data_IF_126512866286
#
_entry.id   IF_126512866286
#
_cell.length_a   1.000
_cell.length_b   1.000
_cell.length_c   1.000
_cell.angle_alpha   90.00
_cell.angle_beta   90.00
_cell.angle_gamma   90.00
#
_symmetry.space_group_name_H-M   'P 1'
#
loop_
_entity.id
_entity.type
_entity.pdbx_description
1 polymer ?
#
# COMPACT_ATOMS: atom_id res chain seq x y z
N UNK A 1 -34.55 15.29 8.89
CA UNK A 1 -34.22 14.39 10.06
C UNK A 1 -34.85 14.00 10.94
N UNK A 2 -34.55 12.75 11.35
CA UNK A 2 -35.47 12.22 12.43
C UNK A 2 -34.80 12.98 14.14
N UNK A 3 -35.81 12.99 14.76
CA UNK A 3 -35.60 13.32 15.88
C UNK A 3 -34.89 12.68 17.30
N UNK A 4 -34.67 11.75 16.31
CA UNK A 4 -33.73 10.45 17.00
C UNK A 4 -32.15 10.68 17.24
N UNK A 5 -31.95 11.69 15.54
CA UNK A 5 -30.74 11.59 15.10
C UNK A 5 -30.44 13.01 15.94
N UNK A 6 -31.58 14.48 15.86
CA UNK A 6 -31.01 15.24 16.75
C UNK A 6 -30.82 15.25 18.19
N UNK A 7 -31.27 14.13 18.66
CA UNK A 7 -30.74 14.03 19.87
C UNK A 7 -29.66 13.32 20.31
N UNK A 8 -29.27 12.81 19.43
CA UNK A 8 -27.46 12.00 19.23
C UNK A 8 -26.67 12.69 19.50
N UNK A 9 -27.02 13.74 18.06
CA UNK A 9 -25.59 14.74 18.16
C UNK A 9 -25.99 15.60 19.36
N UNK A 10 -27.14 16.31 19.99
CA UNK A 10 -26.78 17.09 20.53
C UNK A 10 -26.07 16.43 22.02
N UNK A 11 -26.55 15.58 22.22
CA UNK A 11 -25.66 14.65 23.51
C UNK A 11 -23.82 14.57 23.18
N UNK A 12 -23.93 14.23 21.85
CA UNK A 12 -22.45 13.62 21.58
C UNK A 12 -21.98 15.11 21.57
N UNK A 13 -22.31 16.50 20.86
CA UNK A 13 -21.96 17.63 21.21
C UNK A 13 -21.36 18.36 23.09
N UNK A 14 -22.58 17.68 23.42
CA UNK A 14 -22.48 18.02 25.33
C UNK A 14 -21.27 17.25 25.83
N UNK A 15 -20.78 15.77 25.13
CA UNK A 15 -20.18 15.11 26.03
C UNK A 15 -18.39 15.55 25.49
N UNK A 16 -18.15 16.06 23.92
CA UNK A 16 -17.16 16.83 23.40
C UNK A 16 -16.91 18.14 24.19
N UNK A 17 -18.06 18.67 24.61
CA UNK A 17 -17.71 19.92 25.26
C UNK A 17 -17.36 19.89 26.61
N UNK A 18 -18.02 19.40 27.12
CA UNK A 18 -17.04 18.54 28.48
C UNK A 18 -15.73 18.25 28.63
N UNK A 19 -15.10 17.38 27.90
CA UNK A 19 -14.40 16.94 27.98
C UNK A 19 -12.90 18.00 27.38
N UNK A 20 -13.74 19.15 26.32
CA UNK A 20 -12.79 20.22 25.93
C UNK A 20 -12.64 20.94 26.98
N UNK A 21 -13.13 20.85 28.15
CA UNK A 21 -12.99 21.70 29.09
C UNK A 21 -11.70 21.26 30.19
N UNK A 22 -10.88 19.79 30.01
CA UNK A 22 -9.81 19.78 30.52
C UNK A 22 -8.60 19.36 29.89
N UNK A 23 -8.49 19.30 28.47
CA UNK A 23 -8.14 19.06 27.37
C UNK A 23 -7.52 20.71 26.61
N UNK A 24 -6.22 21.47 26.79
CA UNK A 24 -6.59 22.83 25.92
C UNK A 24 -6.08 22.35 24.13
N UNK A 25 -5.77 21.02 24.42
CA UNK A 25 -5.22 20.64 22.83
C UNK A 25 -6.23 20.12 21.95
N UNK A 26 -7.16 19.52 23.01
CA UNK A 26 -8.51 18.75 22.39
C UNK A 26 -9.40 19.79 21.71
N UNK A 27 -9.56 21.21 22.86
CA UNK A 27 -10.19 22.37 22.62
C UNK A 27 -10.24 23.34 21.05
N UNK A 28 -8.56 23.02 20.38
CA UNK A 28 -7.98 23.51 19.73
C UNK A 28 -8.56 23.11 18.60
N UNK A 29 -8.28 21.51 18.36
CA UNK A 29 -8.87 20.84 17.52
C UNK A 29 -10.35 20.52 17.05
N UNK A 30 -11.36 21.00 18.37
CA UNK A 30 -12.86 21.16 17.81
C UNK A 30 -12.98 22.60 17.34
N UNK A 31 -11.74 23.64 17.54
CA UNK A 31 -12.29 25.30 17.23
C UNK A 31 -11.83 25.05 15.37
N UNK A 32 -10.58 24.87 15.38
CA UNK A 32 -10.45 23.75 13.93
C UNK A 32 -11.55 22.93 13.24
N UNK A 33 -11.99 21.87 13.72
CA UNK A 33 -13.41 21.51 13.17
C UNK A 33 -14.10 22.46 12.89
N UNK A 34 -14.50 23.21 13.87
CA UNK A 34 -15.50 24.10 13.57
C UNK A 34 -15.27 25.11 12.36
N UNK A 35 -14.51 25.45 11.85
CA UNK A 35 -14.00 26.65 11.24
C UNK A 35 -13.97 25.84 9.88
N UNK A 36 -13.32 24.46 9.55
CA UNK A 36 -13.37 23.95 8.32
C UNK A 36 -14.73 23.59 8.14
N UNK A 37 -16.23 23.20 8.88
CA UNK A 37 -17.42 23.12 8.36
C UNK A 37 -17.99 24.23 7.91
N UNK A 38 -17.67 25.21 8.79
CA UNK A 38 -18.03 26.80 8.33
C UNK A 38 -17.57 27.01 7.25
N UNK A 39 -16.60 26.91 6.72
CA UNK A 39 -15.94 27.30 5.30
C UNK A 39 -16.56 26.34 4.26
N UNK A 40 -17.11 24.79 4.42
CA UNK A 40 -17.27 23.78 3.58
C UNK A 40 -18.52 24.39 3.50
N UNK A 41 -19.61 25.25 4.40
CA UNK A 41 -21.33 24.98 4.38
C UNK A 41 -21.14 27.08 3.72
N UNK A 42 -20.04 27.78 3.79
CA UNK A 42 -20.07 29.00 3.24
C UNK A 42 -20.02 28.87 1.80
N UNK A 43 -21.39 28.59 1.14
CA UNK A 43 -21.41 28.33 -0.30
C UNK A 43 -20.79 29.91 -0.88
N UNK A 44 -19.88 29.90 -2.08
CA UNK A 44 -19.33 31.24 -2.68
C UNK A 44 -20.38 32.05 -3.19
N UNK A 45 -20.50 33.19 -2.98
CA UNK A 45 -21.58 33.96 -3.15
C UNK A 45 -20.83 34.28 -4.49
N UNK A 46 -21.72 33.68 -5.81
CA UNK A 46 -21.71 34.12 -7.14
C UNK A 46 -21.86 35.50 -7.60
N UNK A 47 -20.67 35.95 -7.79
CA UNK A 47 -20.46 37.14 -7.99
C UNK A 47 -21.51 37.53 -9.43
N UNK A 48 -22.21 37.65 -9.26
CA UNK A 48 -23.24 37.89 -10.95
C UNK A 48 -22.80 39.04 -11.08
N UNK A 49 -21.80 39.08 -12.47
CA UNK A 49 -21.85 40.20 -13.36
C UNK A 49 -21.03 39.81 -14.58
N UNK A 50 -21.99 39.91 -15.42
CA UNK A 50 -22.14 40.26 -17.02
C UNK A 50 -21.33 38.98 -17.95
N UNK A 51 -22.14 38.06 -18.37
CA UNK A 51 -22.11 38.67 -19.82
C UNK A 51 -23.53 37.83 -20.89
N UNK A 52 -24.04 38.73 -21.54
CA UNK A 52 -25.29 38.44 -22.08
C UNK A 52 -24.59 39.09 -24.04
N UNK A 53 -24.77 38.55 -24.79
CA UNK A 53 -24.88 38.18 -26.01
C UNK A 53 -23.57 37.01 -26.44
N UNK A 54 -24.48 35.89 -27.16
CA UNK A 54 -24.33 36.44 -28.60
C UNK A 54 -25.14 34.98 -28.91
N UNK A 55 -26.64 35.61 -29.66
CA UNK A 55 -27.56 34.78 -30.56
C UNK A 55 -26.86 35.19 -31.95
N UNK A 56 -26.80 34.33 -32.15
CA UNK A 56 -27.15 33.87 -33.91
C UNK A 56 -26.69 32.72 -34.60
N UNK A 57 -27.20 31.76 -35.34
CA UNK A 57 -27.08 31.22 -36.81
C UNK A 57 -26.27 30.04 -36.66
N UNK A 58 -26.81 28.58 -36.62
CA UNK A 58 -26.28 28.00 -37.97
C UNK A 58 -27.23 26.65 -38.51
N UNK A 59 -28.18 27.06 -39.34
CA UNK A 59 -28.77 25.87 -40.02
C UNK A 59 -28.33 25.77 -40.98
N UNK A 60 -27.97 24.55 -41.39
CA UNK A 60 -27.74 23.69 -42.30
C UNK A 60 -27.78 22.22 -42.57
N UNK A 61 -27.75 21.49 -43.68
CA UNK A 61 -28.66 20.68 -43.84
C UNK A 61 -28.23 19.16 -44.23
N UNK A 62 -29.45 18.27 -43.72
CA UNK A 62 -29.09 17.14 -44.33
C UNK A 62 -28.15 16.49 -45.71
N UNK A 63 -27.60 15.82 -45.51
CA UNK A 63 -26.71 14.80 -46.39
C UNK A 63 -27.32 13.23 -46.55
N UNK A 64 -27.51 12.85 -48.03
CA UNK A 64 -28.47 11.58 -48.04
C UNK A 64 -27.34 10.44 -48.28
N UNK A 65 -27.96 9.04 -47.56
CA UNK A 65 -27.39 8.01 -47.31
C UNK A 65 -26.74 7.32 -48.81
N UNK A 66 -25.20 6.46 -48.24
CA UNK A 66 -24.84 6.02 -49.74
C UNK A 66 -25.27 4.11 -49.30
N UNK A 67 -25.33 3.66 -50.32
CA UNK A 67 -25.71 2.25 -49.96
C UNK A 67 -24.90 1.33 -49.33
N UNK A 68 -24.74 0.16 -48.17
CA UNK A 68 -23.99 -0.73 -47.66
C UNK A 68 -24.01 -1.84 -48.90
N UNK A 69 -22.62 -1.87 -49.72
CA UNK A 69 -22.21 -3.13 -49.80
C UNK A 69 -21.15 -3.70 -49.08
N UNK A 70 -22.31 -5.59 -49.00
CA UNK A 70 -22.17 -6.57 -48.58
C UNK A 70 -20.66 -7.39 -49.44
N UNK A 71 -19.77 -7.59 -47.96
CA UNK A 71 -18.23 -8.61 -48.62
C UNK A 71 -18.74 -9.99 -48.94
N UNK A 72 -18.74 -10.13 -50.38
CA UNK A 72 -18.46 -11.44 -50.45
C UNK A 72 -17.46 -12.58 -50.27
N UNK A 73 -17.90 -13.42 -49.34
CA UNK A 73 -16.96 -14.49 -48.93
C UNK A 73 -16.72 -15.27 -49.50
N UNK A 74 -15.24 -14.97 -50.48
CA UNK A 74 -14.55 -16.50 -51.11
C UNK A 74 -14.11 -17.43 -49.83
N UNK A 75 -14.65 -18.73 -50.46
CA UNK A 75 -14.66 -19.77 -49.59
C UNK A 75 -13.02 -20.54 -49.75
N UNK A 76 -12.47 -20.92 -48.72
CA UNK A 76 -11.27 -21.55 -48.61
C UNK A 76 -11.57 -23.53 -48.78
N UNK A 77 -10.81 -23.54 -49.41
CA UNK A 77 -10.95 -25.44 -49.79
C UNK A 77 -10.61 -25.96 -48.30
N UNK A 78 -11.59 -27.02 -47.79
CA UNK A 78 -11.93 -27.95 -46.76
C UNK A 78 -9.95 -28.77 -46.85
N UNK A 79 -9.54 -28.85 -45.62
CA UNK A 79 -8.29 -29.67 -45.57
C UNK A 79 -8.39 -31.13 -45.69
N UNK A 80 -7.15 -32.03 -46.36
CA UNK A 80 -8.02 -33.19 -46.72
C UNK A 80 -7.67 -33.95 -45.29
N UNK A 81 -8.68 -34.79 -45.17
CA UNK A 81 -8.53 -35.80 -43.94
C UNK A 81 -7.84 -37.31 -44.33
N UNK A 82 -6.43 -36.65 -43.94
CA UNK A 82 -5.32 -38.11 -44.04
C UNK A 82 -5.83 -39.12 -42.58
N UNK A 83 -6.75 -39.84 -42.51
CA UNK A 83 -6.82 -41.51 -41.68
C UNK A 83 -5.54 -42.15 -42.35
N UNK A 84 -4.94 -42.11 -41.19
CA UNK A 84 -3.55 -43.34 -41.29
C UNK A 84 -2.11 -43.00 -41.57
N UNK A 85 -1.60 -41.98 -41.84
CA UNK A 85 -0.28 -41.81 -41.61
C UNK A 85 0.16 -41.20 -40.28
N UNK A 86 1.10 -42.14 -39.82
CA UNK A 86 2.42 -42.29 -38.82
C UNK A 86 2.91 -41.28 -38.88
N UNK A 87 2.48 -40.09 -38.30
CA UNK A 87 3.45 -38.54 -38.24
C UNK A 87 4.66 -39.00 -37.20
N UNK A 88 5.67 -39.27 -37.80
CA UNK A 88 7.35 -39.26 -37.01
C UNK A 88 7.18 -37.63 -36.64
N UNK A 89 7.17 -38.04 -35.10
CA UNK A 89 7.22 -36.65 -34.22
C UNK A 89 8.66 -35.95 -34.65
N UNK A 90 9.12 -34.94 -34.85
CA UNK A 90 9.65 -33.95 -35.31
C UNK A 90 10.23 -33.96 -33.84
N UNK A 91 11.92 -33.72 -33.35
CA UNK A 91 12.21 -33.45 -31.76
C UNK A 91 11.35 -32.10 -32.13
N UNK A 92 10.55 -31.26 -30.68
CA UNK A 92 10.51 -30.16 -30.32
C UNK A 92 11.33 -29.41 -31.05
N UNK A 93 11.28 -28.80 -32.32
CA UNK A 93 12.19 -27.38 -32.63
C UNK A 93 11.80 -26.58 -31.50
N UNK A 94 12.65 -25.71 -30.78
CA UNK A 94 12.68 -24.91 -29.73
C UNK A 94 12.22 -23.39 -30.93
N UNK A 95 10.58 -23.20 -30.66
CA UNK A 95 10.40 -22.49 -31.72
C UNK A 95 10.45 -21.26 -30.67
N UNK A 96 12.11 -20.60 -31.71
CA UNK A 96 12.63 -19.31 -31.52
C UNK A 96 11.51 -18.25 -31.78
N UNK A 97 10.27 -18.32 -31.05
CA UNK A 97 8.97 -17.33 -30.94
C UNK A 97 9.60 -16.11 -31.27
N UNK A 98 9.71 -15.11 -32.90
CA UNK A 98 10.19 -14.17 -32.88
C UNK A 98 9.96 -13.06 -32.10
N UNK A 99 10.57 -12.44 -31.37
CA UNK A 99 10.83 -11.51 -30.84
C UNK A 99 10.24 -10.43 -31.61
N UNK A 100 9.26 -9.75 -31.84
CA UNK A 100 8.62 -9.01 -32.65
C UNK A 100 7.63 -8.08 -31.35
N UNK A 101 8.68 -7.49 -31.62
CA UNK A 101 7.95 -5.71 -30.98
C UNK A 101 6.75 -5.81 -30.17
N UNK A 102 7.37 -6.57 -28.55
CA UNK A 102 6.82 -6.70 -27.37
C UNK A 102 6.38 -4.65 -27.05
N UNK A 103 5.12 -3.85 -27.26
CA UNK A 103 5.32 -2.95 -27.33
C UNK A 103 5.58 -2.59 -25.60
N UNK A 104 6.29 -1.38 -25.48
CA UNK A 104 7.29 -1.29 -24.20
C UNK A 104 6.24 -1.76 -22.77
N UNK A 105 6.17 -2.86 -21.83
CA UNK A 105 5.22 -3.24 -20.58
C UNK A 105 5.28 -1.89 -20.11
N UNK A 106 4.08 -1.95 -19.03
CA UNK A 106 3.51 -1.12 -17.80
C UNK A 106 4.60 -1.16 -17.15
N UNK A 107 5.29 0.52 -16.32
CA UNK A 107 6.23 0.67 -16.26
C UNK A 107 5.85 0.97 -14.24
N UNK A 108 6.79 1.19 -13.82
CA UNK A 108 6.64 1.94 -11.98
C UNK A 108 6.36 3.30 -12.35
N UNK A 109 6.47 4.05 -13.50
CA UNK A 109 6.14 5.44 -13.55
C UNK A 109 4.56 5.56 -14.21
N UNK A 110 4.04 4.29 -14.54
CA UNK A 110 3.01 4.57 -15.24
C UNK A 110 1.76 4.26 -14.33
N UNK A 111 2.10 3.65 -12.96
CA UNK A 111 1.36 3.41 -11.59
C UNK A 111 0.83 4.50 -11.64
N UNK A 112 1.23 5.36 -11.15
CA UNK A 112 0.39 6.71 -10.77
C UNK A 112 -0.72 7.49 -11.87
N UNK A 113 -0.50 6.99 -12.98
CA UNK A 113 -1.46 7.67 -13.84
C UNK A 113 -2.46 6.69 -13.73
N UNK A 114 -2.67 5.50 -13.73
CA UNK A 114 -3.65 3.64 -13.58
C UNK A 114 -4.08 4.63 -12.06
N UNK A 115 -3.81 4.33 -11.27
CA UNK A 115 -4.16 5.10 -10.09
C UNK A 115 -5.06 6.18 -10.14
N UNK A 116 -5.17 7.38 -10.65
CA UNK A 116 -5.73 8.78 -11.39
C UNK A 116 -6.74 8.45 -11.72
N UNK A 117 -6.36 7.39 -12.82
CA UNK A 117 -7.43 7.07 -14.23
C UNK A 117 -8.68 5.69 -13.44
N UNK A 118 -8.21 5.38 -12.50
CA UNK A 118 -9.27 4.65 -11.82
C UNK A 118 -10.05 5.22 -11.46
N UNK A 119 -9.75 5.62 -10.28
CA UNK A 119 -10.23 6.98 -9.28
C UNK A 119 -11.53 7.24 -10.48
N UNK A 120 -10.98 8.24 -11.26
CA UNK A 120 -11.73 8.98 -12.68
C UNK A 120 -12.96 8.06 -12.79
N UNK A 121 -12.16 7.17 -13.41
CA UNK A 121 -13.73 5.88 -13.89
C UNK A 121 -14.88 5.40 -12.78
N UNK A 122 -14.04 5.10 -11.28
CA UNK A 122 -15.04 5.17 -10.51
C UNK A 122 -16.04 6.19 -10.21
N UNK A 123 -15.20 7.51 -9.93
CA UNK A 123 -16.51 8.75 -9.84
C UNK A 123 -17.31 8.87 -11.54
N UNK A 124 -16.94 8.42 -12.35
CA UNK A 124 -17.84 8.44 -13.68
C UNK A 124 -18.95 7.67 -13.73
N UNK A 125 -18.46 6.38 -12.80
CA UNK A 125 -19.49 5.13 -13.00
C UNK A 125 -21.07 5.33 -12.23
N UNK A 126 -20.56 6.11 -10.78
CA UNK A 126 -21.19 6.91 -9.96
C UNK A 126 -22.26 8.12 -10.46
N UNK A 127 -21.47 8.67 -11.13
CA UNK A 127 -21.91 9.94 -11.92
C UNK A 127 -22.61 9.58 -12.88
N UNK A 128 -22.51 8.37 -13.56
CA UNK A 128 -23.22 8.07 -14.83
C UNK A 128 -24.99 7.23 -14.46
N UNK A 129 -24.68 6.59 -13.09
CA UNK A 129 -25.65 6.37 -12.07
C UNK A 129 -27.24 7.33 -11.77
N UNK A 130 -25.96 8.33 -11.18
CA UNK A 130 -27.05 9.89 -10.78
C UNK A 130 -27.35 10.32 -11.62
N UNK A 131 -26.96 10.69 -13.16
CA UNK A 131 -27.43 11.17 -14.03
C UNK A 131 -28.75 10.73 -14.25
N UNK A 132 -28.78 9.41 -14.85
CA UNK A 132 -29.66 8.76 -15.39
C UNK A 132 -31.06 8.99 -13.83
N UNK A 133 -30.69 8.70 -12.39
CA UNK A 133 -31.63 8.85 -11.87
C UNK A 133 -32.58 10.43 -12.16
N UNK A 134 -31.80 11.71 -12.19
CA UNK A 134 -31.99 13.11 -12.40
C UNK A 134 -32.78 13.13 -13.39
N UNK A 135 -32.34 12.18 -14.56
CA UNK A 135 -32.90 12.52 -16.09
C UNK A 135 -34.67 11.71 -15.68
N UNK A 136 -34.64 10.98 -14.98
CA UNK A 136 -35.66 10.23 -14.75
C UNK A 136 -36.67 10.95 -13.92
N UNK A 137 -35.86 12.11 -13.09
CA UNK A 137 -36.92 12.71 -11.84
C UNK A 137 -37.07 14.12 -12.41
N UNK A 138 -36.66 14.55 -14.45
CA UNK A 138 -36.71 15.45 -14.53
C UNK A 138 -36.04 16.33 -14.58
N UNK A 139 -35.17 16.38 -13.66
CA UNK A 139 -33.66 17.89 -13.86
C UNK A 139 -33.36 18.07 -15.43
N UNK A 140 -33.01 20.02 -15.30
CA UNK A 140 -32.63 20.39 -16.12
C UNK A 140 -31.52 19.65 -16.84
N UNK A 141 -31.50 19.11 -17.78
CA UNK A 141 -30.00 18.65 -18.10
C UNK A 141 -28.96 19.72 -18.49
N UNK A 142 -29.37 20.87 -18.84
CA UNK A 142 -28.14 22.23 -18.85
C UNK A 142 -27.96 23.26 -18.20
N UNK A 143 -28.84 23.08 -16.46
CA UNK A 143 -28.02 23.64 -15.28
C UNK A 143 -27.60 22.89 -14.78
N UNK A 144 -28.71 21.35 -14.22
CA UNK A 144 -28.13 20.49 -13.32
C UNK A 144 -27.20 19.44 -13.52
N UNK A 145 -26.77 19.13 -14.52
CA UNK A 145 -26.35 17.81 -15.08
C UNK A 145 -24.67 18.29 -16.21
N UNK A 146 -25.34 18.88 -16.48
CA UNK A 146 -24.13 19.03 -17.74
C UNK A 146 -22.54 20.22 -17.14
N UNK A 147 -22.90 20.91 -15.87
CA UNK A 147 -21.81 21.68 -15.38
C UNK A 147 -21.28 20.18 -14.97
N UNK A 148 -21.20 19.42 -14.16
CA UNK A 148 -20.45 18.33 -13.49
C UNK A 148 -20.38 16.99 -14.73
N UNK A 149 -20.53 16.61 -15.72
CA UNK A 149 -20.48 16.22 -16.84
C UNK A 149 -19.45 16.70 -17.26
N UNK A 150 -19.46 18.18 -17.28
CA UNK A 150 -17.94 18.41 -17.79
C UNK A 150 -16.75 18.65 -17.51
N UNK A 151 -17.02 19.20 -16.10
CA UNK A 151 -15.96 19.12 -14.43
C UNK A 151 -15.30 17.53 -14.42
N UNK A 152 -16.18 16.27 -14.84
CA UNK A 152 -15.33 15.08 -14.53
C UNK A 152 -14.75 15.19 -16.02
N UNK A 153 -15.30 15.16 -17.21
CA UNK A 153 -14.44 15.01 -18.63
C UNK A 153 -13.36 16.08 -18.67
N UNK A 154 -13.27 16.97 -18.00
CA UNK A 154 -12.45 18.09 -18.06
C UNK A 154 -10.89 17.26 -17.30
N UNK A 155 -11.68 16.67 -16.18
CA UNK A 155 -10.52 15.93 -15.56
C UNK A 155 -9.98 14.51 -16.00
N UNK A 156 -10.95 13.99 -16.50
CA UNK A 156 -10.51 13.11 -17.33
C UNK A 156 -9.39 13.37 -18.42
N UNK A 157 -9.71 14.03 -19.60
CA UNK A 157 -8.80 14.98 -20.27
C UNK A 157 -7.91 15.50 -20.39
N UNK A 158 -7.41 16.04 -18.59
CA UNK A 158 -6.18 16.20 -18.16
C UNK A 158 -5.58 15.16 -17.59
N UNK A 159 -6.09 13.85 -17.36
CA UNK A 159 -5.20 12.30 -16.97
C UNK A 159 -5.23 11.83 -18.34
N UNK A 160 -5.53 12.17 -19.77
CA UNK A 160 -5.55 11.31 -20.74
C UNK A 160 -6.67 9.92 -20.35
N UNK A 161 -7.39 10.30 -19.36
CA UNK A 161 -8.28 8.74 -19.34
C UNK A 161 -9.31 9.32 -20.11
N UNK A 162 -9.88 8.16 -20.82
CA UNK A 162 -11.20 7.88 -21.39
C UNK A 162 -12.42 7.51 -20.67
N UNK A 163 -13.24 7.80 -20.49
CA UNK A 163 -14.59 7.76 -19.60
C UNK A 163 -15.51 7.20 -20.71
N UNK A 164 -15.72 6.05 -20.95
CA UNK A 164 -16.20 4.88 -21.62
C UNK A 164 -17.89 5.58 -21.15
N UNK A 165 -17.69 5.00 -19.89
CA UNK A 165 -19.48 5.35 -19.32
C UNK A 165 -20.18 6.62 -19.64
N UNK A 166 -19.58 8.09 -19.95
CA UNK A 166 -19.95 8.96 -20.06
C UNK A 166 -20.26 9.15 -21.69
N UNK A 167 -20.01 8.28 -22.38
CA UNK A 167 -20.34 8.51 -23.91
C UNK A 167 -21.74 8.19 -24.08
N UNK A 168 -22.24 9.05 -25.61
CA UNK A 168 -23.46 8.74 -26.00
C UNK A 168 -24.67 7.20 -25.97
N UNK A 169 -22.59 6.72 -26.72
CA UNK A 169 -23.95 5.02 -26.71
C UNK A 169 -23.51 4.03 -26.07
N UNK A 170 -23.41 4.61 -24.22
CA UNK A 170 -23.10 3.61 -23.24
C UNK A 170 -24.93 3.66 -22.66
N UNK A 171 -25.35 2.59 -23.20
CA UNK A 171 -26.26 2.15 -22.17
C UNK A 171 -26.03 1.34 -21.56
N UNK A 172 -27.14 2.13 -20.34
CA UNK A 172 -26.79 1.71 -18.47
C UNK A 172 -27.46 0.04 -18.69
N UNK A 173 -26.91 -0.71 -17.73
CA UNK A 173 -27.33 -1.80 -17.14
C UNK A 173 -28.66 -1.94 -16.63
N UNK A 174 -29.25 -2.53 -16.87
CA UNK A 174 -30.83 -3.01 -16.02
C UNK A 174 -30.95 -3.31 -14.49
N UNK A 175 -29.76 -3.45 -13.78
CA UNK A 175 -29.69 -3.59 -12.45
C UNK A 175 -28.38 -2.89 -12.06
N UNK A 176 -28.67 -1.21 -11.18
CA UNK A 176 -27.90 -0.08 -11.08
C UNK A 176 -26.88 -0.61 -10.00
N UNK A 177 -26.76 -1.87 -9.41
CA UNK A 177 -25.63 -2.66 -8.52
C UNK A 177 -25.09 -2.79 -9.43
N UNK A 178 -24.75 -3.12 -10.44
CA UNK A 178 -23.31 -3.60 -11.54
C UNK A 178 -22.77 -2.33 -12.19
N UNK A 179 -23.29 -0.97 -11.98
CA UNK A 179 -22.16 0.37 -11.77
C UNK A 179 -21.03 0.11 -10.54
N UNK A 180 -22.08 -0.08 -9.53
CA UNK A 180 -21.41 0.06 -8.08
C UNK A 180 -20.82 -0.54 -7.89
N UNK A 181 -20.60 -1.74 -8.48
CA UNK A 181 -19.58 -3.19 -8.33
C UNK A 181 -18.36 -2.93 -9.15
N UNK A 182 -18.69 -2.41 -10.25
CA UNK A 182 -17.53 -1.79 -11.62
C UNK A 182 -17.01 -0.72 -10.66
N UNK A 183 -17.62 0.63 -10.16
CA UNK A 183 -16.88 1.51 -9.49
C UNK A 183 -16.50 1.38 -8.55
N UNK A 184 -16.74 0.13 -7.94
CA UNK A 184 -15.99 0.23 -6.42
C UNK A 184 -14.81 -1.18 -6.66
N UNK A 185 -14.57 -1.74 -8.09
CA UNK A 185 -13.39 -2.69 -8.67
C UNK A 185 -11.95 -1.56 -8.97
N UNK A 186 -12.64 -0.40 -9.25
CA UNK A 186 -11.85 0.51 -9.91
C UNK A 186 -11.25 1.44 -9.02
N UNK A 187 -11.94 1.53 -7.62
CA UNK A 187 -11.07 1.82 -6.34
C UNK A 187 -10.60 1.11 -5.73
N UNK A 188 -10.71 -0.35 -5.30
CA UNK A 188 -9.70 -1.41 -4.57
C UNK A 188 -8.56 -1.31 -6.18
N UNK A 189 -8.11 -0.94 -7.14
CA UNK A 189 -7.01 -1.11 -7.86
C UNK A 189 -7.21 -0.02 -7.66
N UNK A 190 -7.00 1.09 -8.07
CA UNK A 190 -6.78 2.42 -7.51
C UNK A 190 -5.53 2.09 -5.91
N UNK A 191 -6.52 1.87 -4.84
CA UNK A 191 -5.96 1.40 -3.43
C UNK A 191 -4.77 0.75 -3.54
N UNK A 192 -5.03 -0.58 -4.12
CA UNK A 192 -3.95 -1.44 -3.83
C UNK A 192 -2.62 -0.97 -5.31
N UNK A 193 -2.66 -0.25 -6.37
CA UNK A 193 -1.60 0.22 -6.79
C UNK A 193 -1.05 1.61 -6.02
N UNK A 194 -1.74 2.05 -5.55
CA UNK A 194 -1.16 3.78 -4.23
C UNK A 194 -0.30 3.10 -3.55
N UNK A 195 -0.87 1.91 -2.58
CA UNK A 195 -0.22 1.19 -1.37
C UNK A 195 1.47 0.17 -2.52
N UNK A 196 0.95 -0.27 -3.08
CA UNK A 196 2.40 -0.58 -4.06
C UNK A 196 3.07 0.45 -4.23
N UNK A 197 3.08 1.28 -4.83
CA UNK A 197 3.93 2.62 -5.32
C UNK A 197 4.44 3.17 -3.77
N UNK A 198 4.01 3.27 -2.73
CA UNK A 198 4.83 3.79 -1.73
C UNK A 198 5.40 2.62 -1.46
N UNK A 199 5.52 1.38 -1.33
CA UNK A 199 6.88 0.41 -1.05
C UNK A 199 7.84 0.43 -2.05
N UNK A 200 7.67 0.67 -4.01
CA UNK A 200 8.46 0.64 -4.24
C UNK A 200 10.29 0.81 -4.25
N UNK A 201 10.20 2.17 -3.26
CA UNK A 201 11.65 2.70 -3.80
C UNK A 201 12.22 2.18 -2.28
N UNK A 202 11.32 0.76 -1.68
CA UNK A 202 12.31 -0.13 -0.71
C UNK A 202 11.70 -1.26 -0.93
N UNK A 203 11.61 -2.04 -2.01
CA UNK A 203 11.04 -3.30 -1.73
C UNK A 203 11.75 -4.38 -0.70
N UNK A 204 12.84 -4.17 -0.92
CA UNK A 204 13.23 -5.74 -0.08
C UNK A 204 12.88 -5.03 1.74
N UNK A 205 13.47 -3.88 2.11
CA UNK A 205 12.67 -3.86 3.64
C UNK A 205 11.49 -3.93 3.72
N UNK A 206 10.50 -3.62 2.47
CA UNK A 206 8.85 -3.80 2.85
C UNK A 206 8.50 -5.23 2.13
N UNK A 207 9.36 -5.91 1.66
CA UNK A 207 8.92 -7.62 1.05
C UNK A 207 7.75 -8.30 1.82
N UNK A 208 7.88 -8.06 3.08
CA UNK A 208 6.91 -8.66 3.87
C UNK A 208 5.32 -8.15 3.36
N UNK A 209 5.22 -7.39 3.28
CA UNK A 209 3.99 -6.16 2.71
C UNK A 209 3.71 -6.21 1.46
N UNK A 210 4.83 -6.31 0.67
CA UNK A 210 5.06 -6.16 -0.92
C UNK A 210 4.31 -7.24 -1.69
N UNK A 211 4.64 -8.37 -0.99
CA UNK A 211 3.71 -9.60 -1.97
C UNK A 211 2.38 -9.62 -1.31
N UNK A 212 1.68 -9.69 -0.09
CA UNK A 212 0.70 -9.35 -0.25
C UNK A 212 -0.15 -8.51 -0.71
N UNK A 213 0.52 -7.27 -0.49
CA UNK A 213 -0.07 -6.00 -1.88
C UNK A 213 -0.13 -6.44 -3.16
N UNK A 214 0.70 -7.16 -3.81
CA UNK A 214 0.68 -8.11 -5.06
C UNK A 214 -0.62 -8.89 -5.51
N UNK A 215 -1.15 -9.56 -4.85
CA UNK A 215 -1.77 -10.72 -4.36
C UNK A 215 -3.13 -10.59 -4.06
N UNK A 216 -3.44 -8.57 -3.55
CA UNK A 216 -4.07 -7.85 -3.22
C UNK A 216 -4.80 -7.06 -5.19
N UNK A 217 -3.51 -6.65 -5.42
CA UNK A 217 -3.66 -5.86 -6.88
C UNK A 217 -4.46 -7.38 -7.83
N UNK A 218 -3.80 -8.36 -7.35
CA UNK A 218 -4.11 -9.48 -8.74
C UNK A 218 -5.52 -9.61 -8.46
N UNK A 219 -6.28 -9.58 -7.40
CA UNK A 219 -7.62 -9.99 -6.93
C UNK A 219 -8.57 -8.60 -7.67
N UNK A 220 -7.85 -7.54 -7.02
CA UNK A 220 -8.60 -6.90 -7.25
C UNK A 220 -9.00 -5.87 -9.04
N UNK A 221 -7.50 -6.49 -9.74
CA UNK A 221 -7.53 -6.40 -11.11
C UNK A 221 -8.92 -7.38 -11.80
N UNK A 222 -8.62 -8.55 -11.39
CA UNK A 222 -9.40 -10.03 -12.03
C UNK A 222 -10.83 -9.08 -11.61
N UNK A 223 -11.17 -9.08 -10.49
CA UNK A 223 -12.24 -8.65 -10.07
C UNK A 223 -12.94 -7.14 -11.43
N UNK A 224 -12.54 -6.44 -11.45
CA UNK A 224 -12.48 -5.34 -12.13
C UNK A 224 -12.87 -5.90 -13.68
N UNK A 225 -11.97 -7.05 -13.99
CA UNK A 225 -11.97 -7.14 -15.18
C UNK A 225 -13.48 -8.26 -15.72
N UNK A 226 -13.78 -8.79 -14.64
CA UNK A 226 -14.94 -9.51 -14.72
C UNK A 226 -16.07 -8.82 -14.37
N UNK A 227 -15.96 -7.61 -13.49
CA UNK A 227 -17.09 -6.51 -13.74
C UNK A 227 -17.09 -5.64 -14.90
N UNK A 228 -16.51 -5.43 -15.80
CA UNK A 228 -16.53 -4.53 -16.64
C UNK A 228 -16.85 -5.18 -17.87
N UNK A 229 -16.47 -6.23 -17.85
CA UNK A 229 -16.67 -7.78 -19.08
C UNK A 229 -18.13 -7.49 -18.72
N UNK A 230 -19.17 -7.24 -17.50
CA UNK A 230 -20.77 -7.42 -17.53
C UNK A 230 -21.59 -6.46 -17.74
N UNK A 231 -20.77 -5.31 -17.76
CA UNK A 231 -21.62 -4.08 -18.09
C UNK A 231 -21.66 -3.91 -20.16
N UNK A 232 -20.26 -3.51 -20.82
CA UNK A 232 -19.92 -3.34 -21.80
C UNK A 232 -19.52 -4.61 -22.86
N UNK A 233 -18.88 -5.99 -22.14
CA UNK A 233 -18.25 -6.36 -23.12
C UNK A 233 -16.47 -5.75 -23.13
N UNK A 234 -16.49 -5.00 -22.91
CA UNK A 234 -15.26 -4.53 -22.82
C UNK A 234 -14.05 -4.37 -22.49
N UNK A 235 -11.97 -5.00 -22.84
CA UNK A 235 -11.55 -5.05 -21.88
C UNK A 235 -11.26 -3.20 -21.90
N UNK A 236 -10.72 -2.90 -20.39
CA UNK A 236 -10.82 -1.93 -19.77
C UNK A 236 -8.80 -1.42 -19.86
N UNK A 237 -8.73 -0.46 -20.31
CA UNK A 237 -7.56 -0.32 -20.60
C UNK A 237 -6.69 -0.14 -19.66
N UNK A 238 -7.07 0.50 -18.55
CA UNK A 238 -6.39 0.44 -17.01
C UNK A 238 -6.16 -0.80 -16.57
N UNK A 239 -6.72 -1.73 -15.90
CA UNK A 239 -7.46 -3.09 -15.76
C UNK A 239 -6.05 -3.69 -16.69
N UNK A 240 -5.85 -3.63 -17.69
CA UNK A 240 -5.00 -4.62 -18.93
C UNK A 240 -3.17 -4.16 -18.40
N UNK A 241 -2.94 -2.50 -17.86
CA UNK A 241 -2.19 -2.01 -17.91
C UNK A 241 -1.69 -2.48 -16.29
N UNK A 242 -2.52 -2.44 -15.32
CA UNK A 242 -2.38 -2.35 -13.85
C UNK A 242 -1.90 -3.86 -13.97
N UNK A 243 -3.10 -5.13 -14.71
CA UNK A 243 -2.08 -6.66 -14.97
C UNK A 243 -0.45 -7.08 -15.33
N UNK A 244 -0.42 -6.17 -16.58
CA UNK A 244 0.91 -6.34 -17.35
C UNK A 244 2.05 -5.76 -16.17
N UNK A 245 1.84 -4.75 -15.47
CA UNK A 245 2.63 -4.28 -14.84
C UNK A 245 2.87 -5.37 -13.58
N UNK A 246 1.56 -5.74 -13.15
CA UNK A 246 1.80 -7.06 -11.71
C UNK A 246 2.86 -8.23 -12.53
N UNK A 247 2.45 -8.60 -13.68
CA UNK A 247 3.31 -9.50 -14.19
C UNK A 247 4.57 -9.32 -14.60
N UNK A 248 5.05 -8.31 -14.53
CA UNK A 248 6.53 -7.77 -14.92
C UNK A 248 6.65 -7.22 -13.59
N UNK A 249 6.07 -7.03 -12.32
CA UNK A 249 7.02 -6.80 -11.34
C UNK A 249 6.89 -8.36 -10.43
N UNK A 250 6.46 -9.02 -10.64
CA UNK A 250 6.23 -10.26 -10.31
C UNK A 250 7.28 -10.94 -10.64
N UNK A 251 7.84 -11.23 -12.11
CA UNK A 251 9.08 -11.79 -12.75
C UNK A 251 10.17 -10.93 -12.22
N UNK A 252 10.27 -9.89 -11.64
CA UNK A 252 11.53 -9.34 -11.46
C UNK A 252 11.91 -8.92 -10.39
N UNK A 253 10.63 -9.02 -9.16
CA UNK A 253 10.93 -10.22 -7.61
C UNK A 253 10.68 -11.05 -7.34
N UNK A 254 10.79 -12.25 -8.62
CA UNK A 254 10.73 -13.18 -8.62
C UNK A 254 9.54 -14.19 -7.00
N UNK A 255 8.18 -13.75 -7.12
CA UNK A 255 7.06 -13.53 -6.59
C UNK A 255 6.19 -14.43 -7.06
N UNK A 256 5.36 -15.09 -6.26
CA UNK A 256 4.63 -16.41 -7.30
C UNK A 256 3.14 -16.09 -6.62
N UNK A 257 2.50 -15.31 -7.64
CA UNK A 257 1.33 -15.06 -7.24
C UNK A 257 0.20 -16.22 -7.55
N UNK A 258 -0.32 -16.34 -6.70
CA UNK A 258 -0.78 -17.66 -6.17
C UNK A 258 -2.32 -17.79 -7.05
N UNK A 259 -2.97 -17.02 -7.77
CA UNK A 259 -4.40 -16.65 -7.64
C UNK A 259 -4.99 -15.07 -8.85
N UNK A 260 -6.03 -15.09 -9.93
CA UNK A 260 -6.35 -14.18 -10.15
C UNK A 260 -5.80 -13.99 -11.37
N UNK A 261 -4.61 -14.22 -11.47
CA UNK A 261 -3.56 -14.06 -13.03
C UNK A 261 -3.96 -14.70 -14.04
N UNK A 262 -5.14 -15.74 -14.29
CA UNK A 262 -5.57 -16.63 -14.97
C UNK A 262 -6.79 -16.21 -15.66
N UNK A 263 -6.95 -16.64 -16.70
CA UNK A 263 -8.17 -16.59 -16.97
C UNK A 263 -9.53 -17.12 -16.43
N UNK A 264 -9.31 -18.42 -16.04
CA UNK A 264 -9.92 -19.40 -15.50
C UNK A 264 -10.22 -19.07 -13.91
N UNK A 265 -9.31 -18.46 -13.61
CA UNK A 265 -9.22 -18.17 -12.11
C UNK A 265 -9.76 -16.72 -11.84
N UNK A 266 -10.95 -16.11 -11.89
CA UNK A 266 -11.48 -15.06 -11.63
C UNK A 266 -11.91 -14.69 -10.80
N UNK A 267 -11.61 -13.36 -9.89
CA UNK A 267 -12.15 -13.06 -8.78
C UNK A 267 -13.81 -12.40 -8.97
N UNK A 268 -14.51 -12.70 -7.90
CA UNK A 268 -15.48 -12.21 -8.00
C UNK A 268 -15.78 -10.36 -7.61
N UNK A 269 -16.62 -10.06 -8.44
CA UNK A 269 -16.74 -8.30 -8.71
C UNK A 269 -17.37 -8.12 -7.22
N UNK A 270 -18.38 -8.65 -6.74
CA UNK A 270 -18.98 -8.45 -5.61
C UNK A 270 -18.51 -8.80 -4.41
N UNK A 271 -17.30 -9.32 -4.39
CA UNK A 271 -15.73 -9.42 -3.10
C UNK A 271 -15.36 -8.05 -3.27
N UNK A 272 -15.28 -6.83 -3.80
CA UNK A 272 -14.77 -5.47 -3.61
C UNK A 272 -14.40 -5.04 -2.05
N UNK A 273 -15.78 -4.86 -1.60
CA UNK A 273 -15.54 -4.55 -0.01
C UNK A 273 -14.53 -5.12 0.74
N UNK A 274 -14.44 -6.39 0.66
CA UNK A 274 -13.45 -7.12 1.10
C UNK A 274 -12.11 -6.89 1.07
N UNK A 275 -11.32 -7.05 0.02
CA UNK A 275 -10.48 -6.40 -0.54
C UNK A 275 -10.01 -5.27 -0.32
N UNK A 276 -11.06 -4.13 -0.66
CA UNK A 276 -10.32 -3.01 0.04
C UNK A 276 -10.00 -3.20 1.65
N UNK A 277 -10.91 -3.65 2.60
CA UNK A 277 -10.77 -4.05 3.80
C UNK A 277 -9.44 -4.44 4.05
N UNK A 278 -8.96 -5.60 3.08
CA UNK A 278 -7.87 -6.17 3.48
C UNK A 278 -6.54 -5.00 2.82
N UNK A 279 -6.83 -3.75 1.74
CA UNK A 279 -5.47 -3.16 1.09
C UNK A 279 -5.62 -2.05 2.44
N UNK A 280 -6.87 -1.55 3.24
CA UNK A 280 -6.43 -1.07 4.39
C UNK A 280 -6.12 -0.99 5.60
N UNK A 281 -6.26 -2.80 5.94
CA UNK A 281 -5.28 -3.15 6.51
C UNK A 281 -4.47 -3.37 6.47
N UNK A 282 -3.56 -3.78 5.21
CA UNK A 282 -2.42 -3.79 5.08
C UNK A 282 -1.87 -2.03 5.35
N UNK A 283 -2.22 -1.46 4.43
CA UNK A 283 -1.38 0.29 4.69
C UNK A 283 -1.61 0.15 6.30
N UNK A 284 -2.43 0.33 7.01
CA UNK A 284 -2.45 0.61 8.80
C UNK A 284 -1.40 -0.01 8.83
N UNK A 285 -1.04 -1.36 8.46
CA UNK A 285 -0.14 -1.86 9.54
C UNK A 285 1.60 -1.98 9.00
N UNK A 286 1.33 -1.27 7.84
CA UNK A 286 2.70 -0.87 7.22
C UNK A 286 3.25 0.54 8.04
N UNK A 287 2.00 1.61 7.61
CA UNK A 287 2.30 2.97 8.39
C UNK A 287 2.29 2.51 10.24
N UNK A 288 1.87 1.72 10.26
CA UNK A 288 2.34 1.36 11.76
C UNK A 288 3.90 1.01 12.07
N UNK A 289 4.78 0.39 11.19
CA UNK A 289 5.68 0.16 11.53
C UNK A 289 6.63 1.02 11.12
N UNK A 290 6.12 1.92 9.84
CA UNK A 290 6.93 2.87 9.98
C UNK A 290 6.94 4.53 10.11
N UNK A 291 5.81 4.04 11.69
CA UNK A 291 5.95 5.07 12.68
C UNK A 291 6.54 4.82 13.89
N UNK A 292 6.56 3.16 14.01
CA UNK A 292 7.56 2.54 15.09
C UNK A 292 9.17 2.86 14.67
N UNK A 293 9.67 2.42 13.75
CA UNK A 293 10.29 2.46 13.33
C UNK A 293 11.11 4.05 13.14
N UNK A 294 10.44 5.51 12.85
CA UNK A 294 10.64 6.38 12.88
C UNK A 294 10.91 7.29 14.30
N UNK A 295 9.69 6.16 15.59
CA UNK A 295 9.96 6.76 17.15
C UNK A 295 11.09 5.66 17.27
N UNK A 296 11.74 4.63 17.18
CA UNK A 296 12.86 3.88 17.56
C UNK A 296 13.77 5.10 17.17
N UNK A 297 14.46 5.46 15.86
CA UNK A 297 15.23 6.30 15.07
C UNK A 297 15.58 7.51 15.90
N UNK A 298 14.16 8.47 15.93
CA UNK A 298 14.12 9.46 16.77
C UNK A 298 14.84 9.13 18.77
N UNK A 299 14.45 8.44 19.17
CA UNK A 299 14.79 7.98 20.26
C UNK A 299 16.06 7.32 20.47
N UNK A 300 16.83 6.83 19.98
CA UNK A 300 18.11 6.39 19.92
C UNK A 300 18.79 7.69 19.65
N UNK A 301 18.42 8.31 18.72
CA UNK A 301 19.28 9.80 18.38
C UNK A 301 19.41 10.63 19.16
N UNK A 302 18.16 10.63 19.67
CA UNK A 302 18.13 11.51 21.56
C UNK A 302 19.23 10.54 22.60
N UNK A 303 19.35 9.19 22.59
CA UNK A 303 19.67 8.75 23.72
C UNK A 303 21.37 9.43 23.07
N UNK A 304 21.77 8.74 22.33
CA UNK A 304 23.05 9.15 21.65
C UNK A 304 23.54 10.79 21.97
N UNK A 305 22.73 11.93 21.71
CA UNK A 305 23.08 12.73 21.27
C UNK A 305 23.41 13.40 23.21
N UNK A 306 22.40 13.16 24.35
CA UNK A 306 22.60 13.09 25.42
C UNK A 306 23.96 12.13 26.33
N UNK A 307 24.07 11.08 25.51
CA UNK A 307 25.18 10.20 26.02
C UNK A 307 26.30 10.79 25.60
N UNK A 308 26.54 11.34 24.71
CA UNK A 308 27.63 12.17 23.94
C UNK A 308 27.95 13.16 24.94
N UNK A 309 27.13 14.02 25.01
CA UNK A 309 27.04 15.45 26.04
C UNK A 309 27.83 15.02 27.31
N UNK A 310 27.73 13.77 28.02
CA UNK A 310 28.38 13.38 29.48
C UNK A 310 29.67 12.48 28.82
N UNK A 311 29.47 12.16 28.26
CA UNK A 311 31.20 11.65 27.66
C UNK A 311 31.66 12.74 27.67
N UNK A 312 31.33 13.89 26.64
CA UNK A 312 32.71 15.27 26.68
C UNK A 312 32.61 15.78 27.58
N UNK A 313 31.88 15.33 29.00
CA UNK A 313 32.13 16.64 30.20
C UNK A 313 30.96 17.53 30.14
N UNK A 314 30.43 17.85 29.02
CA UNK A 314 29.41 18.69 28.66
C UNK A 314 28.12 18.79 29.25
N UNK A 315 27.57 17.12 29.58
CA UNK A 315 26.12 16.77 30.07
C UNK A 315 26.18 17.06 31.80
N UNK A 316 24.81 17.18 32.01
CA UNK A 316 24.36 17.61 33.70
C UNK A 316 23.41 16.90 34.03
N UNK A 317 22.57 16.64 35.15
CA UNK A 317 22.04 16.20 35.45
C UNK A 317 20.68 16.26 34.95
N UNK A 318 20.27 17.14 34.21
CA UNK A 318 18.77 17.37 33.20
C UNK A 318 19.22 16.36 31.53
N UNK A 319 20.50 16.33 31.54
CA UNK A 319 21.29 14.95 30.33
C UNK A 319 21.17 13.85 30.75
N UNK A 320 21.23 13.20 32.15
CA UNK A 320 20.87 11.95 32.73
C UNK A 320 19.13 11.70 33.09
N UNK A 321 18.77 12.21 33.25
CA UNK A 321 17.17 12.49 33.42
C UNK A 321 16.66 12.49 32.02
N UNK A 322 17.23 12.97 30.62
CA UNK A 322 16.96 12.82 29.59
C UNK A 322 16.80 11.32 28.90
N UNK A 323 18.79 10.79 29.62
CA UNK A 323 18.98 9.25 29.00
C UNK A 323 17.65 8.14 29.85
N UNK A 324 17.53 8.44 31.33
CA UNK A 324 16.48 7.53 31.62
C UNK A 324 14.92 7.78 30.89
N UNK A 325 14.60 8.57 30.55
CA UNK A 325 13.37 8.59 30.21
C UNK A 325 12.92 8.56 29.02
N UNK A 326 14.23 8.91 28.18
CA UNK A 326 14.85 7.81 26.95
C UNK A 326 14.36 6.82 26.78
N UNK A 327 15.52 5.86 27.76
CA UNK A 327 15.46 4.05 27.57
C UNK A 327 14.04 3.84 28.22
N UNK A 328 13.77 4.53 29.28
CA UNK A 328 11.93 3.62 29.53
C UNK A 328 10.94 3.77 28.37
N UNK A 329 11.25 4.78 27.27
CA UNK A 329 10.38 5.06 26.10
C UNK A 329 10.52 4.07 25.17
N UNK A 330 11.85 3.94 25.24
CA UNK A 330 12.68 2.73 24.38
C UNK A 330 12.06 1.31 24.42
N UNK A 331 12.28 1.07 25.81
CA UNK A 331 11.90 -0.48 26.44
C UNK A 331 9.98 -0.33 26.00
N UNK A 332 9.20 0.32 26.71
CA UNK A 332 8.23 0.86 26.83
C UNK A 332 7.69 0.53 25.22
N UNK A 333 8.54 0.95 24.27
CA UNK A 333 7.91 0.42 23.05
C UNK A 333 8.56 -0.45 22.33
N UNK A 334 8.86 -1.67 23.29
CA UNK A 334 9.37 -3.25 22.63
C UNK A 334 10.70 -3.05 21.91
N UNK A 335 11.88 -2.43 22.43
CA UNK A 335 13.13 -2.22 22.27
C UNK A 335 13.77 -2.92 22.72
N UNK A 336 14.14 -3.96 22.87
CA UNK A 336 14.74 -5.16 23.92
C UNK A 336 15.96 -4.55 24.66
N UNK A 337 15.72 -4.88 26.04
CA UNK A 337 16.96 -4.47 26.66
C UNK A 337 18.34 -5.04 26.73
N UNK A 338 18.69 -6.05 26.16
CA UNK A 338 19.30 -6.19 25.24
C UNK A 338 20.17 -5.48 24.02
N UNK A 339 19.50 -4.57 23.27
CA UNK A 339 20.21 -4.17 22.28
C UNK A 339 21.16 -3.57 22.23
N UNK A 340 21.77 -4.25 21.31
CA UNK A 340 23.44 -3.76 21.12
C UNK A 340 23.42 -1.96 20.48
N UNK A 341 22.80 -1.62 20.02
CA UNK A 341 22.49 0.33 20.12
C UNK A 341 22.73 0.90 21.52
N UNK A 342 21.85 0.75 22.07
CA UNK A 342 21.44 0.92 23.52
C UNK A 342 22.53 1.00 24.42
N UNK A 343 23.21 -0.62 24.24
CA UNK A 343 23.82 -0.76 25.39
C UNK A 343 25.59 -0.03 24.37
N UNK A 344 25.70 0.02 23.23
CA UNK A 344 26.59 0.74 23.09
C UNK A 344 26.91 2.36 22.89
N UNK A 345 25.90 3.05 23.09
CA UNK A 345 25.73 4.37 23.72
C UNK A 345 25.58 4.45 25.18
N UNK A 346 25.46 3.50 26.31
CA UNK A 346 25.58 3.91 27.41
C UNK A 346 26.93 3.24 27.90
N UNK A 347 27.40 2.30 27.34
CA UNK A 347 28.58 1.61 28.02
C UNK A 347 29.62 3.27 27.78
N UNK A 348 30.25 3.78 27.31
CA UNK A 348 31.25 4.82 27.49
C UNK A 348 31.01 5.55 28.81
N UNK A 349 29.88 6.07 29.64
CA UNK A 349 29.52 6.96 30.69
C UNK A 349 29.13 5.95 31.50
N UNK A 350 29.03 4.82 31.19
CA UNK A 350 28.70 3.73 32.54
C UNK A 350 29.04 4.26 34.18
N UNK A 351 30.77 4.34 33.69
CA UNK A 351 31.59 4.64 35.16
C UNK A 351 31.15 6.30 35.63
N UNK A 352 30.27 6.56 34.84
CA UNK A 352 30.03 8.32 35.32
C UNK A 352 28.59 8.54 35.61
N UNK A 353 27.63 7.18 35.47
CA UNK A 353 26.57 7.24 36.15
C UNK A 353 26.54 7.79 37.62
N UNK A 354 25.51 8.27 38.48
CA UNK A 354 25.24 9.50 39.39
C UNK A 354 24.77 8.40 40.60
N UNK A 355 24.80 8.45 41.24
CA UNK A 355 24.08 7.78 42.25
C UNK A 355 22.43 8.26 42.44
N UNK A 356 21.64 7.58 41.51
CA UNK A 356 20.37 8.03 41.32
C UNK A 356 19.29 7.15 42.49
N UNK A 357 18.87 8.05 43.22
CA UNK A 357 17.39 7.57 44.14
C UNK A 357 16.40 6.74 43.79
N UNK A 358 16.44 6.36 42.20
CA UNK A 358 14.84 6.30 41.97
C UNK A 358 15.56 5.61 40.46
N UNK A 359 16.50 4.65 40.18
CA UNK A 359 16.23 3.65 38.97
C UNK A 359 15.26 3.61 38.40
N UNK A 360 14.67 3.91 36.99
CA UNK A 360 13.82 3.58 36.36
C UNK A 360 13.80 1.59 36.30
N UNK A 361 12.61 1.30 35.68
CA UNK A 361 12.33 -0.22 35.79
C UNK A 361 13.12 -0.55 34.08
N UNK A 362 12.98 0.79 33.13
CA UNK A 362 13.92 -0.23 31.79
C UNK A 362 15.48 0.05 32.06
N UNK A 363 15.93 1.33 32.82
CA UNK A 363 17.28 1.60 33.05
C UNK A 363 17.81 -0.07 33.30
N UNK A 364 16.90 -0.36 35.00
CA UNK A 364 17.64 -1.64 35.66
C UNK A 364 17.73 -2.51 34.82
N UNK A 365 16.79 -2.98 33.82
CA UNK A 365 16.56 -4.21 32.88
C UNK A 365 17.78 -4.31 31.61
N UNK A 366 18.34 -2.63 31.58
CA UNK A 366 19.21 -2.50 30.62
C UNK A 366 20.26 -2.80 31.56
N UNK A 367 20.87 -2.17 32.00
CA UNK A 367 22.24 -2.66 33.04
C UNK A 367 22.21 -3.80 33.45
N UNK A 368 21.28 -4.90 33.68
CA UNK A 368 21.36 -6.22 34.37
C UNK A 368 21.95 -6.66 32.89
N UNK A 369 21.56 -6.58 31.66
CA UNK A 369 22.41 -6.86 30.55
C UNK A 369 23.61 -6.42 30.13
N UNK A 370 23.98 -4.91 30.36
CA UNK A 370 25.25 -4.73 30.08
C UNK A 370 26.09 -5.59 31.14
N UNK A 371 25.84 -5.76 31.98
CA UNK A 371 26.59 -6.07 33.23
C UNK A 371 26.86 -7.87 33.18
N UNK A 372 25.77 -8.73 31.93
CA UNK A 372 25.80 -9.30 31.69
C UNK A 372 26.60 -10.00 30.16
N UNK A 373 26.77 -9.07 29.76
CA UNK A 373 27.31 -8.98 28.02
C UNK A 373 28.84 -8.54 28.78
N UNK A 374 29.61 -7.85 29.46
CA UNK A 374 30.60 -7.73 29.91
C UNK A 374 31.12 -8.50 30.70
N UNK A 375 30.09 -9.21 31.79
CA UNK A 375 30.84 -10.65 32.50
C UNK A 375 31.18 -11.60 31.32
N UNK A 376 30.76 -11.65 29.93
CA UNK A 376 30.55 -13.05 29.14
C UNK A 376 32.05 -12.59 28.68
N UNK A 377 32.55 -11.39 28.09
CA UNK A 377 33.45 -10.60 27.57
C UNK A 377 34.63 -11.00 28.30
N UNK A 378 34.58 -10.80 29.44
CA UNK A 378 35.90 -10.34 30.59
C UNK A 378 36.81 -12.04 29.73
N UNK A 379 37.84 -12.18 29.53
CA UNK A 379 38.62 -12.87 28.81
C UNK A 379 38.88 -14.22 29.79
N UNK A 380 38.32 -15.12 30.04
CA UNK A 380 39.01 -16.72 31.27
C UNK A 380 40.46 -15.66 31.86
N UNK A 381 40.54 -15.91 32.79
CA UNK A 381 41.69 -14.84 33.21
C UNK A 381 42.86 -16.44 32.63
N UNK A 382 43.91 -14.91 32.42
CA UNK A 382 44.95 -15.66 31.67
C UNK A 382 45.49 -17.02 32.41
N UNK A 383 45.51 -18.04 32.29
CA UNK A 383 45.77 -19.12 32.62
C UNK A 383 46.81 -19.35 33.41
N UNK A 384 47.02 -19.07 34.62
CA UNK A 384 47.65 -19.37 35.74
C UNK A 384 49.09 -19.77 35.33
N UNK A 385 50.30 -19.41 34.88
CA UNK A 385 51.36 -20.27 34.76
C UNK A 385 51.39 -21.64 34.58
N UNK A 386 51.58 -22.75 33.52
CA UNK A 386 51.26 -23.87 34.02
C UNK A 386 51.85 -24.40 35.00
N UNK A 387 51.55 -24.93 36.28
CA UNK A 387 51.72 -25.77 37.33
C UNK A 387 52.99 -26.69 37.15
N UNK A 388 54.38 -26.01 37.50
CA UNK A 388 55.65 -26.80 37.41
C UNK A 388 55.27 -28.18 37.53
N UNK A 389 55.63 -28.80 36.44
CA UNK A 389 55.20 -30.13 36.21
C UNK A 389 55.77 -30.93 36.85
N UNK A 390 54.83 -31.82 37.83
CA UNK A 390 55.01 -32.81 39.35
C UNK A 390 56.57 -33.44 38.82
N UNK A 391 57.20 -33.78 39.36
CA UNK A 391 58.14 -34.97 39.38
C UNK A 391 57.65 -36.45 39.01
N UNK A 392 57.85 -36.37 37.58
CA UNK A 392 57.78 -37.97 37.38
C UNK A 392 58.50 -38.76 37.80
N UNK A 393 57.71 -39.60 38.48
CA UNK A 393 58.01 -41.09 39.66
C UNK A 393 58.53 -41.90 38.26
N UNK A 394 59.56 -42.66 38.56
CA UNK A 394 60.27 -43.28 37.21
C UNK A 394 59.19 -44.50 36.72
N UNK A 395 59.40 -44.33 35.73
CA UNK A 395 58.69 -45.68 34.70
C UNK A 395 59.27 -46.84 35.05
N UNK A 396 58.17 -47.58 35.59
CA UNK A 396 58.69 -48.96 36.11
C UNK A 396 58.90 -49.36 34.42
N UNK A 397 59.89 -50.71 34.09
CA UNK A 397 60.16 -51.15 32.67
C UNK A 397 59.10 -52.55 33.29
N UNK A 398 58.54 -53.06 32.28
CA UNK A 398 58.50 -54.29 31.52
C UNK A 398 56.96 -54.87 31.84
N UNK A 399 56.53 -55.44 31.23
CA UNK A 399 56.12 -56.56 30.82
C UNK A 399 55.20 -56.58 29.33
N UNK A 400 55.79 -56.97 28.47
CA UNK A 400 55.22 -57.03 27.07
C UNK A 400 54.16 -58.71 27.40
N UNK A 401 52.79 -58.31 26.13
CA UNK A 401 52.58 -59.58 26.01
C UNK A 401 51.78 -59.91 24.80
N UNK A 402 52.75 -60.74 24.18
CA UNK A 402 52.63 -61.34 22.79
C UNK A 402 50.75 -60.58 22.12
N UNK A 403 51.14 -60.63 20.64
CA UNK A 403 50.07 -60.71 19.85
C UNK A 403 49.45 -62.17 19.74
N UNK A 404 48.73 -62.63 19.47
CA UNK A 404 48.25 -63.96 18.54
C UNK A 404 48.24 -63.73 17.41
N UNK A 405 48.83 -64.10 16.47
CA UNK A 405 48.45 -64.74 15.24
C UNK A 405 47.33 -65.66 15.12
N UNK A 406 46.33 -65.13 14.23
CA UNK A 406 45.26 -66.38 13.33
C UNK A 406 44.42 -64.94 12.22
#
# INVERSE_FOLDING_TARGET
MSENLLRAIASLAERLLAESERDDAFRGDLRNLATAILAATERPALVGEALEAVALASTAPAAPAAPVVAPSRTAEPLPELTLGRTIRQPSPATLEIPTAYAAPGTSDDDLAGIEVRCRLKAEGLRWAAIRERQIKEGADFAVEIAPRDREILDRARDADCFLWMNTPDFSLPLDPAALEDVASCFDAVADAVSLIRGMLPDVETNRRFFEPALDLLAEAQSALRVAAERIDGRNDPDQFAAYDWLRGAAAREKIYIRRYMQLDDPASPSGHARVQARIEDLDASLQDLRRQGKKRKSLLSRLRYHTRRIDADQGDAHDWNKILATIDELVDEGEPTSSVEVREALLPILERMPDLDETSRGLRLVLREIDRYLATRRPPPESAPPSPPAPRSPRRRGSSPARPSC
#
